data_IF_783300913613
#
_entry.id   IF_783300913613
#
_cell.length_a   1.000
_cell.length_b   1.000
_cell.length_c   1.000
_cell.angle_alpha   90.00
_cell.angle_beta   90.00
_cell.angle_gamma   90.00
#
_symmetry.space_group_name_H-M   'P 1'
#
loop_
_entity.id
_entity.type
_entity.pdbx_description
1 polymer ?
#
# COMPACT_ATOMS: atom_id res chain seq x y z
N UNK A 1 13.01 -7.68 24.08
CA UNK A 1 11.83 -7.14 23.98
C UNK A 1 11.91 -6.01 23.41
N UNK A 2 11.32 -6.12 21.97
CA UNK A 2 11.58 -5.09 21.06
C UNK A 2 10.72 -5.21 19.47
N UNK A 3 9.35 -5.87 19.86
CA UNK A 3 8.15 -6.20 19.08
C UNK A 3 6.67 -5.35 19.43
N UNK A 4 7.57 -4.32 20.10
CA UNK A 4 6.17 -3.43 20.53
C UNK A 4 5.99 -2.56 19.95
N UNK A 5 6.65 -1.61 19.04
CA UNK A 5 7.00 -0.29 18.68
C UNK A 5 6.68 -0.04 17.14
N UNK A 6 6.54 -1.02 16.26
CA UNK A 6 5.43 -1.25 15.47
C UNK A 6 4.34 -0.86 15.21
N UNK A 7 3.72 -1.77 15.58
CA UNK A 7 2.49 -1.72 15.78
C UNK A 7 1.54 -1.04 16.30
N UNK A 8 2.00 0.24 17.66
CA UNK A 8 1.64 1.74 17.93
C UNK A 8 1.51 2.62 16.91
N UNK A 9 2.67 2.62 15.86
CA UNK A 9 2.37 3.90 15.07
C UNK A 9 2.02 3.34 13.52
N UNK A 10 1.44 1.81 13.21
CA UNK A 10 0.82 2.18 11.99
C UNK A 10 -0.34 3.01 11.96
N UNK A 11 -1.54 3.49 12.47
CA UNK A 11 -2.60 4.23 12.48
C UNK A 11 -1.86 5.67 12.21
N UNK A 12 -1.11 6.45 13.21
CA UNK A 12 -0.71 7.58 12.74
C UNK A 12 0.11 7.59 11.62
N UNK A 13 0.46 6.28 11.19
CA UNK A 13 1.77 6.34 9.70
C UNK A 13 0.87 6.34 8.63
N UNK A 14 -1.02 5.61 8.76
CA UNK A 14 -2.00 5.49 7.62
C UNK A 14 -2.45 7.32 7.69
N UNK A 15 -2.76 7.94 9.23
CA UNK A 15 -3.11 9.03 8.63
C UNK A 15 -2.40 10.32 7.91
N UNK A 16 -0.79 9.84 8.13
CA UNK A 16 0.34 10.68 7.95
C UNK A 16 0.29 10.75 6.19
N UNK A 17 -0.29 9.28 5.51
CA UNK A 17 0.20 8.81 4.37
C UNK A 17 -1.39 9.37 3.46
N UNK A 18 -2.96 9.71 4.78
CA UNK A 18 -3.98 10.10 4.05
C UNK A 18 -3.45 11.17 3.63
N UNK A 19 -3.17 12.01 4.28
CA UNK A 19 -2.75 13.74 4.59
C UNK A 19 -2.22 13.47 3.05
N UNK A 20 -0.78 13.01 2.91
CA UNK A 20 0.15 13.44 2.14
C UNK A 20 -0.02 12.75 0.63
N UNK A 21 -0.53 11.85 0.41
CA UNK A 21 -1.06 10.73 -0.60
C UNK A 21 -1.75 11.42 -1.67
N UNK A 22 -1.83 11.26 -2.77
CA UNK A 22 -3.03 11.75 -3.96
C UNK A 22 -4.22 10.94 -4.06
N UNK A 23 -5.04 11.24 -4.48
CA UNK A 23 -6.38 10.16 -4.54
C UNK A 23 -5.78 8.73 -5.22
N UNK A 24 -4.98 9.04 -6.70
CA UNK A 24 -4.93 7.94 -6.98
C UNK A 24 -3.56 7.18 -6.40
N UNK A 25 -2.62 7.84 -5.86
CA UNK A 25 -1.74 6.57 -4.53
C UNK A 25 -2.94 6.34 -3.82
N UNK A 26 -3.98 6.75 -3.36
CA UNK A 26 -4.73 6.33 -2.02
C UNK A 26 -5.66 4.83 -2.59
N UNK A 27 -6.19 5.25 -3.79
CA UNK A 27 -6.87 4.19 -4.32
C UNK A 27 -5.98 2.93 -4.56
N UNK A 28 -4.99 3.49 -5.10
CA UNK A 28 -3.83 2.08 -5.19
C UNK A 28 -3.39 1.39 -3.97
N UNK A 29 -3.21 2.13 -3.23
CA UNK A 29 -2.84 1.60 -1.40
C UNK A 29 -3.92 0.69 -0.82
N UNK A 30 -5.29 1.35 -1.26
CA UNK A 30 -7.04 0.51 -0.57
C UNK A 30 -6.80 -0.86 -1.76
N UNK A 31 -6.95 -1.01 -2.62
CA UNK A 31 -6.63 -1.76 -3.64
C UNK A 31 -5.26 -3.06 -2.82
N UNK A 32 -4.64 -2.40 -2.86
CA UNK A 32 -3.49 -3.58 -2.24
C UNK A 32 -4.05 -3.97 -0.73
N UNK A 33 -4.71 -2.76 -0.13
CA UNK A 33 -4.64 -3.43 1.28
C UNK A 33 -6.41 -4.05 1.13
N UNK A 34 -6.64 -4.03 0.66
CA UNK A 34 -8.00 -5.62 0.19
C UNK A 34 -7.62 -6.37 -0.37
N UNK A 35 -6.74 -7.05 -0.51
CA UNK A 35 -5.75 -8.04 -1.35
C UNK A 35 -5.45 -9.10 0.31
N UNK A 36 -5.28 -8.18 1.41
CA UNK A 36 -5.34 -8.61 2.60
C UNK A 36 -3.56 -9.59 2.67
N UNK A 37 -2.88 -8.75 1.91
CA UNK A 37 -1.38 -9.32 2.06
C UNK A 37 -0.27 -9.86 0.83
N UNK A 38 -1.82 -10.47 -0.41
CA UNK A 38 -1.27 -11.09 -1.65
C UNK A 38 -0.58 -9.93 -2.13
N UNK A 39 -0.17 -10.21 -3.27
CA UNK A 39 0.68 -9.32 -4.90
C UNK A 39 -0.99 -9.06 -5.69
N UNK A 40 -0.67 -7.82 -5.97
CA UNK A 40 -1.57 -7.77 -6.96
C UNK A 40 -0.54 -7.11 -8.72
N UNK A 41 -1.45 -7.98 -9.42
CA UNK A 41 -0.25 -7.44 -11.07
C UNK A 41 -0.60 -5.93 -11.25
N UNK A 42 -0.01 -5.68 -12.29
CA UNK A 42 -0.52 -3.98 -12.64
C UNK A 42 -1.33 -4.39 -13.06
N UNK A 43 -1.91 -4.98 -13.85
CA UNK A 43 -3.28 -5.32 -14.79
C UNK A 43 -4.37 -5.47 -13.85
N UNK A 44 -4.13 -6.36 -12.67
CA UNK A 44 -5.19 -6.36 -11.84
C UNK A 44 -5.60 -4.99 -10.78
N UNK A 45 -4.45 -3.85 -10.51
CA UNK A 45 -4.43 -2.56 -10.02
C UNK A 45 -5.41 -1.51 -10.92
N UNK A 46 -5.09 -2.30 -12.41
CA UNK A 46 -5.51 -1.27 -13.35
C UNK A 46 -6.93 -1.85 -13.25
N UNK A 47 -7.78 -2.63 -13.17
CA UNK A 47 -9.21 -3.71 -13.10
C UNK A 47 -9.32 -2.82 -11.67
N UNK A 48 -9.20 -2.88 -10.91
CA UNK A 48 -9.46 -2.62 -9.81
C UNK A 48 -9.84 -1.17 -9.22
N UNK A 49 -8.91 0.31 -9.69
CA UNK A 49 -8.53 1.31 -9.65
C UNK A 49 -9.22 1.72 -10.85
N UNK A 50 -9.93 1.76 -11.81
CA UNK A 50 -9.83 2.06 -13.38
C UNK A 50 -8.59 3.16 -13.35
N UNK A 51 -7.12 3.10 -13.06
CA UNK A 51 -6.43 3.99 -13.63
C UNK A 51 -5.74 3.51 -14.95
N UNK A 52 -5.16 4.44 -15.28
CA UNK A 52 -3.69 3.26 -17.21
C UNK A 52 -3.00 2.66 -16.16
N UNK A 53 -2.33 1.59 -17.21
CA UNK A 53 -1.17 1.22 -16.60
C UNK A 53 0.21 2.13 -16.13
N UNK A 54 -0.05 3.08 -17.11
CA UNK A 54 0.92 4.12 -16.80
C UNK A 54 0.97 5.08 -15.52
N UNK A 55 0.14 4.71 -15.11
CA UNK A 55 -0.40 5.54 -13.82
C UNK A 55 0.07 4.83 -12.64
N UNK A 56 -0.67 3.49 -12.79
CA UNK A 56 -0.40 2.86 -11.93
C UNK A 56 0.81 2.32 -10.99
N UNK A 57 1.63 1.72 -12.41
CA UNK A 57 3.23 1.88 -12.29
C UNK A 57 3.65 2.77 -11.28
N UNK A 58 3.36 3.48 -11.84
CA UNK A 58 4.46 5.39 -11.35
C UNK A 58 3.94 5.79 -10.18
N UNK A 59 2.20 5.32 -9.84
CA UNK A 59 1.85 5.29 -8.25
C UNK A 59 2.49 4.48 -7.49
N UNK A 60 2.47 3.42 -7.78
CA UNK A 60 3.46 1.79 -7.16
C UNK A 60 4.78 2.39 -6.76
N UNK A 61 5.48 2.91 -7.34
CA UNK A 61 6.66 3.11 -7.12
C UNK A 61 6.78 4.09 -6.34
N UNK A 62 6.19 5.15 -6.86
CA UNK A 62 5.91 6.60 -5.34
C UNK A 62 5.49 6.12 -4.23
N UNK A 63 4.46 4.93 -4.44
CA UNK A 63 4.13 4.46 -3.03
C UNK A 63 5.65 4.04 -2.14
N UNK A 64 5.95 3.10 -2.97
CA UNK A 64 7.56 2.20 -2.14
C UNK A 64 8.22 3.48 -2.02
N UNK A 65 8.42 4.19 -2.67
CA UNK A 65 9.57 5.34 -1.95
C UNK A 65 8.88 6.10 -1.25
N UNK A 66 7.70 6.12 -1.02
CA UNK A 66 7.00 7.20 0.33
C UNK A 66 7.11 6.16 1.60
N UNK A 67 6.99 5.05 1.41
CA UNK A 67 6.66 4.20 2.79
C UNK A 67 7.90 3.26 2.95
N UNK A 68 9.01 3.81 2.64
CA UNK A 68 10.45 3.39 2.60
C UNK A 68 10.77 1.96 2.38
N UNK A 69 10.92 1.91 0.75
CA UNK A 69 10.73 0.76 0.34
C UNK A 69 11.96 -0.55 1.11
N UNK A 70 11.13 -1.82 1.26
CA UNK A 70 11.15 -2.56 1.97
C UNK A 70 10.90 -2.92 3.19
N UNK A 71 9.93 -2.32 4.03
CA UNK A 71 9.09 -2.39 5.28
C UNK A 71 7.18 -2.82 5.33
N UNK A 72 7.14 -2.16 4.06
CA UNK A 72 5.31 -1.52 4.70
C UNK A 72 4.68 -2.33 2.74
N UNK A 73 5.54 -1.95 1.92
CA UNK A 73 5.48 -2.63 0.64
C UNK A 73 6.66 -3.30 0.22
N UNK A 74 6.21 -4.51 -0.25
CA UNK A 74 7.07 -5.42 -1.05
C UNK A 74 7.10 -5.52 -1.94
N UNK A 75 8.01 -6.00 -2.79
CA UNK A 75 8.02 -6.73 -4.15
C UNK A 75 8.18 -8.31 -4.04
N UNK A 76 7.07 -9.55 -4.26
CA UNK A 76 7.09 -10.64 -4.51
C UNK A 76 8.38 -10.91 -5.75
N UNK A 77 8.85 -12.69 -5.63
CA UNK A 77 9.54 -12.75 -6.69
C UNK A 77 9.23 -12.62 -8.41
N UNK A 78 7.89 -12.12 -8.16
CA UNK A 78 7.49 -12.19 -9.65
C UNK A 78 7.21 -9.96 -9.97
N UNK A 79 8.02 -9.76 -9.45
CA UNK A 79 8.21 -7.90 -8.97
C UNK A 79 6.42 -7.32 -8.86
N UNK A 80 5.82 -8.00 -8.26
CA UNK A 80 4.40 -7.58 -8.00
C UNK A 80 4.38 -6.83 -6.73
N UNK A 81 3.74 -5.71 -6.45
CA UNK A 81 3.86 -4.98 -4.94
C UNK A 81 2.83 -5.45 -4.09
N UNK A 82 2.99 -6.18 -3.14
CA UNK A 82 2.27 -6.36 -2.32
C UNK A 82 2.61 -5.53 -0.59
N UNK A 83 1.27 -5.22 -0.11
CA UNK A 83 1.49 -4.86 1.03
C UNK A 83 1.73 -5.62 1.88
N UNK A 84 2.06 -5.29 3.20
CA UNK A 84 2.83 -5.87 4.53
C UNK A 84 1.38 -6.14 5.40
N UNK A 85 0.57 -7.30 5.05
CA UNK A 85 -0.31 -8.03 6.16
C UNK A 85 -1.12 -6.31 7.21
N UNK A 86 0.32 -6.42 8.21
CA UNK A 86 -0.57 -5.43 9.47
C UNK A 86 -0.21 -4.21 8.88
N UNK A 87 -0.39 -3.84 7.75
CA UNK A 87 -0.02 -2.51 7.28
C UNK A 87 -1.71 -2.13 6.40
N UNK A 88 -1.79 -3.81 5.62
CA UNK A 88 -3.00 -3.61 4.85
C UNK A 88 -4.11 -3.60 6.17
N UNK A 89 -3.86 -4.02 7.03
CA UNK A 89 -5.65 -3.63 8.11
C UNK A 89 -5.12 -2.54 8.53
N UNK A 90 -4.26 -2.01 9.10
CA UNK A 90 -4.03 -0.50 9.39
C UNK A 90 -5.00 0.47 8.17
N UNK A 91 -4.25 0.19 6.97
CA UNK A 91 -5.47 0.87 6.16
C UNK A 91 -6.68 0.72 5.71
N UNK A 92 -7.49 -0.57 6.16
CA UNK A 92 -8.33 -0.68 5.97
C UNK A 92 -9.34 -0.08 7.46
N UNK A 93 -8.54 -0.30 8.15
CA UNK A 93 -9.18 0.08 9.82
C UNK A 93 -9.46 1.94 10.04
N UNK A 94 -8.49 2.32 9.37
CA UNK A 94 -8.52 3.90 9.00
C UNK A 94 -9.70 4.47 8.52
N UNK A 95 -10.22 4.02 7.32
CA UNK A 95 -12.13 4.15 6.31
C UNK A 95 -13.12 3.82 7.23
N UNK A 96 -12.76 3.19 8.54
CA UNK A 96 -14.01 2.60 8.77
C UNK A 96 -14.55 2.98 10.29
#
# INVERSE_FOLDING_TARGET
MAESSVGSNLPRLVELLHDRLKQSELDILHALAEADGDSLSVDELVEETGYTERTVKKRTETLEEQVHGGTLIRRTDEDEPALHPAFARAVREYEH
#
